data_IF_807527743052
#
_entry.id   IF_807527743052
#
_cell.length_a   1.000
_cell.length_b   1.000
_cell.length_c   1.000
_cell.angle_alpha   90.00
_cell.angle_beta   90.00
_cell.angle_gamma   90.00
#
_symmetry.space_group_name_H-M   'P 1'
#
loop_
_entity.id
_entity.type
_entity.pdbx_description
1 polymer ?
#
# COMPACT_ATOMS: atom_id res chain seq x y z
N UNK A 1 5.93 22.80 22.77
CA UNK A 1 5.23 21.39 22.59
C UNK A 1 4.63 21.03 23.53
N UNK A 2 3.60 21.16 24.18
CA UNK A 2 2.95 20.48 25.79
C UNK A 2 2.48 19.57 25.58
N UNK A 3 2.98 18.95 26.79
CA UNK A 3 2.72 17.53 26.85
C UNK A 3 1.09 16.59 26.41
N UNK A 4 -0.06 17.79 26.50
CA UNK A 4 -1.08 16.87 25.37
C UNK A 4 -1.55 17.05 24.54
N UNK A 5 -0.56 17.53 23.54
CA UNK A 5 -0.60 17.20 21.88
C UNK A 5 0.06 15.79 21.55
N UNK A 6 1.09 15.48 22.91
CA UNK A 6 1.29 14.02 22.54
C UNK A 6 0.54 12.85 22.97
N UNK A 7 -0.13 12.99 23.75
CA UNK A 7 -0.98 11.82 24.28
C UNK A 7 -2.38 12.09 23.58
N UNK A 8 -2.53 13.36 22.79
CA UNK A 8 -4.21 13.36 21.73
C UNK A 8 -2.97 12.89 20.52
N UNK A 9 -2.04 12.60 20.21
CA UNK A 9 -1.69 12.20 18.82
C UNK A 9 -1.40 10.66 19.46
N UNK A 10 -1.01 10.40 20.48
CA UNK A 10 -1.21 8.78 20.63
C UNK A 10 -2.46 8.05 20.54
N UNK A 11 -3.61 8.89 20.78
CA UNK A 11 -5.02 8.25 21.27
C UNK A 11 -5.67 8.25 19.60
N UNK A 12 -5.23 9.55 19.01
CA UNK A 12 -5.76 9.76 17.65
C UNK A 12 -5.24 8.59 16.55
N UNK A 13 -3.72 8.39 16.97
CA UNK A 13 -2.76 7.31 16.27
C UNK A 13 -3.58 5.68 16.54
N UNK A 14 -4.06 5.84 17.61
CA UNK A 14 -4.73 4.55 17.46
C UNK A 14 -6.32 4.17 17.12
N UNK A 15 -6.70 5.38 16.79
CA UNK A 15 -7.95 5.34 15.81
C UNK A 15 -8.01 5.48 14.24
N UNK A 16 -6.50 5.89 13.92
CA UNK A 16 -6.23 5.97 12.10
C UNK A 16 -6.67 4.68 11.79
N UNK A 17 -7.74 4.60 10.39
CA UNK A 17 -7.82 3.63 10.07
C UNK A 17 -6.66 3.36 9.29
N UNK A 18 -6.37 1.58 9.15
CA UNK A 18 -5.16 0.69 8.89
C UNK A 18 -5.19 1.28 7.20
N UNK A 19 -4.01 1.80 6.95
CA UNK A 19 -4.06 1.96 5.25
C UNK A 19 -3.16 0.94 4.77
N UNK A 20 -3.21 0.62 3.69
CA UNK A 20 -1.95 0.02 2.84
C UNK A 20 -1.75 -0.23 2.05
N UNK A 21 -0.74 0.73 1.35
CA UNK A 21 0.49 0.95 0.10
C UNK A 21 0.79 -0.41 -0.71
N UNK A 22 0.01 -0.67 -1.69
CA UNK A 22 0.54 -1.66 -2.63
C UNK A 22 0.76 -1.66 -3.93
N UNK A 23 2.13 -2.01 -4.59
CA UNK A 23 2.95 -1.87 -5.38
C UNK A 23 1.72 -2.83 -6.61
N UNK A 24 2.17 -2.22 -8.00
CA UNK A 24 1.67 -3.16 -8.84
C UNK A 24 2.29 -3.99 -9.47
N UNK A 25 3.65 -3.94 -10.30
CA UNK A 25 4.37 -4.37 -11.16
C UNK A 25 5.45 -5.59 -10.28
N UNK A 26 4.78 -6.38 -10.20
CA UNK A 26 6.01 -7.22 -9.04
C UNK A 26 5.03 -7.86 -8.16
N UNK A 27 4.09 -6.92 -7.44
CA UNK A 27 2.88 -7.34 -5.99
C UNK A 27 2.07 -7.98 -6.51
N UNK A 28 1.07 -7.12 -7.04
CA UNK A 28 -0.62 -7.46 -7.80
C UNK A 28 -0.31 -8.54 -9.08
N UNK A 29 0.54 -8.33 -9.51
CA UNK A 29 0.33 -8.83 -10.93
C UNK A 29 2.38 -9.28 -10.86
N UNK A 30 2.21 -10.18 -11.97
CA UNK A 30 4.21 -10.53 -12.48
C UNK A 30 4.38 -9.12 -13.08
N UNK A 31 5.64 -8.82 -12.95
CA UNK A 31 6.49 -7.73 -13.48
C UNK A 31 6.40 -8.06 -15.26
N UNK A 32 5.66 -7.21 -15.70
CA UNK A 32 5.37 -7.43 -17.33
C UNK A 32 5.45 -5.88 -18.20
N UNK A 33 5.81 -4.89 -17.54
CA UNK A 33 5.75 -3.55 -18.21
C UNK A 33 6.43 -3.27 -19.46
N UNK A 34 5.29 -2.81 -20.33
CA UNK A 34 4.61 -1.71 -20.19
C UNK A 34 2.86 -2.75 -19.97
N UNK A 35 3.16 -3.44 -20.74
CA UNK A 35 2.01 -4.51 -20.46
C UNK A 35 1.10 -5.50 -18.91
N UNK A 36 -0.02 -5.64 -19.10
CA UNK A 36 -0.38 -6.03 -17.54
C UNK A 36 0.18 -7.78 -17.24
N UNK A 37 0.78 -8.35 -16.38
CA UNK A 37 1.02 -9.27 -16.29
C UNK A 37 0.31 -10.41 -15.38
N UNK A 38 0.45 -11.23 -15.21
CA UNK A 38 -0.46 -12.94 -14.81
C UNK A 38 -0.76 -12.16 -13.31
N UNK A 39 -2.11 -12.28 -13.23
CA UNK A 39 -2.25 -11.49 -11.47
C UNK A 39 -1.84 -12.68 -10.63
N UNK A 40 -1.08 -12.01 -9.09
CA UNK A 40 -0.85 -12.55 -7.92
C UNK A 40 -2.03 -12.93 -7.07
N UNK A 41 -3.08 -14.07 -7.47
CA UNK A 41 -4.08 -14.39 -6.74
C UNK A 41 -3.65 -14.59 -5.47
N UNK A 42 -2.39 -14.43 -5.24
CA UNK A 42 -2.47 -15.11 -3.54
C UNK A 42 -2.64 -13.21 -2.75
N UNK A 43 -1.42 -12.61 -3.22
CA UNK A 43 -1.70 -10.61 -2.61
C UNK A 43 -3.08 -10.49 -3.03
N UNK A 44 -3.65 -10.80 -4.18
CA UNK A 44 -4.90 -10.08 -4.01
C UNK A 44 -6.08 -10.65 -3.33
N UNK A 45 -6.44 -11.44 -3.54
CA UNK A 45 -7.31 -12.58 -2.38
C UNK A 45 -6.83 -11.86 -0.83
N UNK A 46 -5.60 -11.24 -0.19
CA UNK A 46 -5.07 -10.97 0.98
C UNK A 46 -5.49 -9.61 0.94
N UNK A 47 -5.01 -8.80 -0.11
CA UNK A 47 -5.94 -7.48 -0.22
C UNK A 47 -6.85 -7.14 0.11
N UNK A 48 -7.86 -7.72 -0.41
CA UNK A 48 -9.65 -7.97 -0.31
C UNK A 48 -9.74 -8.36 0.97
N UNK A 49 -9.39 -8.96 1.49
CA UNK A 49 -9.41 -10.01 2.76
C UNK A 49 -9.44 -8.52 4.09
N UNK A 50 -8.20 -7.87 3.53
CA UNK A 50 -7.81 -6.40 4.47
C UNK A 50 -8.61 -5.64 4.14
N UNK A 51 -9.62 -5.09 2.82
CA UNK A 51 -10.07 -4.39 2.80
C UNK A 51 -11.84 -4.51 3.01
N UNK A 52 -12.13 -5.82 3.07
CA UNK A 52 -13.11 -6.86 3.86
C UNK A 52 -12.93 -6.41 5.45
N UNK A 53 -12.22 -6.45 6.08
CA UNK A 53 -12.05 -5.96 7.63
C UNK A 53 -11.80 -4.33 8.04
N UNK A 54 -12.10 -3.45 6.83
CA UNK A 54 -12.42 -2.29 6.73
C UNK A 54 -10.54 -1.82 6.67
N UNK A 55 -9.45 -1.52 6.20
CA UNK A 55 -8.60 -1.38 5.64
C UNK A 55 -8.59 -0.51 4.64
N UNK A 56 -8.26 0.65 4.70
CA UNK A 56 -8.11 1.41 2.89
C UNK A 56 -7.00 0.93 2.31
N UNK A 57 -7.30 0.41 1.03
CA UNK A 57 -6.14 0.27 0.11
C UNK A 57 -5.89 1.41 -0.84
N UNK A 58 -4.59 1.83 -1.13
CA UNK A 58 -3.62 2.52 -1.88
C UNK A 58 -3.10 2.01 -3.16
N UNK A 59 -3.10 2.51 -4.21
CA UNK A 59 -2.88 1.41 -5.07
C UNK A 59 -1.08 2.45 -5.08
N UNK A 60 -0.25 1.89 -5.14
CA UNK A 60 0.88 2.65 -5.08
C UNK A 60 2.21 2.61 -6.15
N UNK A 61 1.67 3.03 -7.30
CA UNK A 61 2.98 2.63 -8.99
C UNK A 61 3.13 3.75 -9.59
N UNK A 62 4.20 3.26 -10.28
CA UNK A 62 5.10 4.35 -11.15
C UNK A 62 4.15 4.53 -12.22
N UNK A 63 2.79 3.74 -12.52
CA UNK A 63 2.28 4.25 -13.57
C UNK A 63 1.38 4.80 -14.00
N UNK A 64 1.68 5.80 -14.58
CA UNK A 64 0.96 7.18 -14.83
C UNK A 64 0.04 7.03 -16.20
N UNK A 65 -0.91 7.83 -16.53
CA UNK A 65 -1.85 7.86 -17.80
C UNK A 65 -2.85 6.89 -17.67
N UNK A 66 -2.47 6.59 -19.39
CA UNK A 66 -3.27 5.36 -19.85
C UNK A 66 -2.91 3.75 -19.09
N UNK A 67 -1.81 3.51 -18.92
CA UNK A 67 -1.27 2.63 -18.00
C UNK A 67 -1.22 2.41 -16.66
N UNK A 68 -1.87 3.57 -16.25
CA UNK A 68 -2.18 3.50 -14.78
C UNK A 68 -4.01 3.32 -14.90
N UNK A 69 -4.50 4.11 -16.29
CA UNK A 69 -6.08 3.63 -16.02
C UNK A 69 -6.02 1.94 -16.81
N UNK A 70 -5.33 1.54 -17.12
CA UNK A 70 -5.20 -0.38 -17.70
C UNK A 70 -5.29 -1.05 -16.39
N UNK A 71 -4.36 -0.45 -15.54
CA UNK A 71 -3.68 -1.27 -14.34
C UNK A 71 -5.25 -1.28 -13.28
N UNK A 72 -5.23 0.46 -12.83
CA UNK A 72 -6.86 0.05 -11.96
C UNK A 72 -7.96 -0.56 -12.94
N UNK A 73 -8.45 -1.03 -14.15
CA UNK A 73 -9.33 -1.90 -14.65
C UNK A 73 -9.07 -3.33 -14.33
N UNK A 74 -7.76 -3.60 -14.35
CA UNK A 74 -7.12 -4.95 -14.36
C UNK A 74 -7.46 -5.55 -12.72
N UNK A 75 -7.27 -4.44 -11.82
CA UNK A 75 -7.50 -4.73 -10.30
C UNK A 75 -8.86 -4.94 -10.34
N UNK A 76 -10.19 -3.85 -11.06
CA UNK A 76 -11.53 -4.04 -10.63
C UNK A 76 -11.83 -5.36 -11.50
N UNK A 77 -11.55 -5.66 -12.21
CA UNK A 77 -11.82 -7.26 -12.86
C UNK A 77 -11.23 -8.19 -11.92
N UNK A 78 -10.29 -7.98 -11.24
CA UNK A 78 -9.74 -9.21 -10.45
C UNK A 78 -10.72 -8.38 -8.82
N UNK A 79 -11.76 -7.84 -8.80
CA UNK A 79 -12.72 -7.57 -7.81
C UNK A 79 -11.70 -7.06 -6.67
N UNK A 80 -10.60 -5.90 -7.16
CA UNK A 80 -10.14 -5.05 -5.93
C UNK A 80 -10.13 -3.62 -6.36
N UNK A 81 -10.78 -2.23 -5.43
CA UNK A 81 -11.52 -1.66 -5.49
C UNK A 81 -9.68 -0.71 -4.37
N UNK A 82 -9.35 0.57 -5.31
CA UNK A 82 -9.00 1.47 -4.28
C UNK A 82 -9.88 2.47 -3.58
N UNK A 83 -9.19 2.95 -2.37
CA UNK A 83 -9.61 4.22 -1.82
C UNK A 83 -8.85 5.48 -2.47
N UNK A 84 -7.48 5.27 -3.02
CA UNK A 84 -6.62 6.35 -3.32
C UNK A 84 -5.73 5.25 -4.08
N UNK A 85 -5.32 6.11 -5.04
CA UNK A 85 -3.94 6.12 -6.24
C UNK A 85 -3.04 7.00 -5.77
N UNK A 86 -1.79 7.21 -5.40
CA UNK A 86 -0.30 7.53 -5.66
C UNK A 86 -0.44 8.51 -4.49
N UNK A 87 -1.59 8.44 -3.73
CA UNK A 87 -1.92 9.39 -3.06
C UNK A 87 -2.40 9.07 -1.01
N UNK A 88 -1.91 9.43 -0.08
CA UNK A 88 -2.16 9.04 1.27
C UNK A 88 -3.83 9.48 1.17
N UNK A 89 -4.75 8.06 2.13
CA UNK A 89 -6.00 8.28 2.14
C UNK A 89 -6.11 9.69 2.67
N UNK A 90 -7.47 10.10 2.82
CA UNK A 90 -8.30 11.23 3.22
C UNK A 90 -7.63 11.60 4.95
N UNK A 91 -8.35 10.61 5.46
CA UNK A 91 -8.43 10.25 7.02
C UNK A 91 -6.91 10.83 7.14
N UNK A 92 -5.99 9.98 7.05
CA UNK A 92 -4.37 10.32 6.62
C UNK A 92 -4.00 11.39 6.51
N UNK A 93 -3.79 12.26 5.40
CA UNK A 93 -4.13 13.87 5.41
C UNK A 93 -4.54 14.80 6.88
N UNK A 94 -6.06 14.58 7.13
CA UNK A 94 -6.30 15.11 8.05
C UNK A 94 -5.90 14.65 8.92
N UNK A 95 -5.51 13.73 9.54
CA UNK A 95 -4.77 13.58 11.02
C UNK A 95 -3.46 14.17 10.96
N UNK A 96 -2.27 13.91 9.86
CA UNK A 96 -1.01 15.15 10.21
C UNK A 96 -1.16 16.11 10.04
N UNK A 97 -2.63 16.80 9.16
CA UNK A 97 -2.16 18.08 8.61
C UNK A 97 -1.42 18.06 7.36
N UNK A 98 -1.02 17.53 6.73
CA UNK A 98 -0.40 17.58 5.37
C UNK A 98 -0.49 17.19 3.87
N UNK A 99 -0.07 17.68 3.49
CA UNK A 99 0.06 16.91 2.06
C UNK A 99 1.00 16.52 1.48
N UNK A 100 2.13 14.94 1.34
CA UNK A 100 3.53 14.82 1.06
C UNK A 100 3.47 14.20 0.18
N UNK A 101 4.82 14.31 -0.63
CA UNK A 101 4.95 13.29 -1.75
C UNK A 101 5.22 11.74 -1.36
N UNK A 102 5.17 11.77 -0.36
CA UNK A 102 5.31 10.52 0.52
C UNK A 102 4.10 9.79 0.72
N UNK A 103 3.36 8.94 0.54
CA UNK A 103 2.20 8.38 0.84
C UNK A 103 2.53 7.84 2.21
N UNK A 104 1.69 8.06 3.58
CA UNK A 104 1.63 7.63 4.31
C UNK A 104 0.59 6.16 4.72
N UNK A 105 1.05 5.68 5.02
CA UNK A 105 0.44 4.01 5.25
C UNK A 105 0.90 3.24 6.55
N UNK A 106 0.15 2.29 7.02
CA UNK A 106 0.10 0.92 7.96
C UNK A 106 1.83 0.13 7.68
N UNK A 107 0.95 -0.11 6.25
CA UNK A 107 1.74 -1.20 5.47
C UNK A 107 2.26 -1.02 4.11
N UNK A 108 3.25 -1.18 3.78
CA UNK A 108 3.47 -1.13 2.35
C UNK A 108 4.20 -2.73 1.55
N UNK A 109 3.47 -3.30 0.86
CA UNK A 109 3.51 -4.15 0.01
C UNK A 109 4.25 -4.10 -1.19
N UNK A 110 5.30 -4.53 -1.56
CA UNK A 110 6.12 -4.11 -2.43
C UNK A 110 7.66 -5.10 -2.76
N UNK A 111 7.81 -5.54 -3.95
CA UNK A 111 8.48 -6.58 -4.28
C UNK A 111 10.07 -5.96 -4.31
N UNK A 112 10.17 -4.74 -4.17
CA UNK A 112 11.68 -4.12 -3.89
C UNK A 112 11.80 -3.60 -2.70
N UNK A 113 11.06 -4.32 -1.58
CA UNK A 113 11.01 -3.63 0.16
C UNK A 113 11.86 -4.00 0.85
N UNK A 114 13.30 -3.86 1.13
CA UNK A 114 13.75 -4.49 1.94
C UNK A 114 13.02 -4.46 3.12
N UNK A 115 12.50 -5.03 4.30
CA UNK A 115 12.32 -4.59 5.66
C UNK A 115 13.33 -4.06 6.69
N UNK A 116 13.27 -3.33 7.14
CA UNK A 116 14.05 -2.24 7.93
C UNK A 116 13.57 -2.59 9.37
N UNK A 117 14.53 -3.38 10.38
CA UNK A 117 14.30 -3.51 11.43
C UNK A 117 15.31 -3.27 12.65
N UNK A 118 15.10 -2.21 13.31
CA UNK A 118 16.28 -1.98 14.54
C UNK A 118 17.38 -1.42 13.60
N UNK A 119 17.09 -0.46 12.59
CA UNK A 119 18.66 0.17 12.03
C UNK A 119 19.10 -1.30 10.99
N UNK A 120 18.82 -2.04 10.90
CA UNK A 120 19.50 -3.15 9.78
C UNK A 120 18.42 -3.75 8.71
N UNK A 121 18.91 -3.60 7.85
CA UNK A 121 18.41 -4.71 6.64
C UNK A 121 18.15 -6.14 6.65
N UNK A 122 17.21 -6.21 7.25
CA UNK A 122 16.87 -7.86 7.09
C UNK A 122 16.87 -8.50 5.72
N UNK A 123 17.74 -9.40 5.56
CA UNK A 123 17.61 -10.30 4.04
C UNK A 123 16.58 -11.23 4.41
N UNK A 124 16.28 -11.03 3.52
CA UNK A 124 15.24 -12.17 3.09
C UNK A 124 16.08 -13.43 3.07
N UNK A 125 15.97 -14.88 3.76
CA UNK A 125 16.63 -16.06 3.09
C UNK A 125 16.02 -15.63 1.78
N UNK A 126 16.89 -16.16 0.89
CA UNK A 126 16.61 -16.58 -0.50
C UNK A 126 15.60 -18.12 -0.65
N UNK A 127 14.41 -17.63 -0.82
CA UNK A 127 13.54 -18.80 -1.25
C UNK A 127 14.44 -19.60 -2.49
N UNK A 128 15.47 -20.76 -1.76
CA UNK A 128 15.89 -21.85 -2.42
C UNK A 128 14.56 -22.57 -2.42
N UNK A 129 14.00 -22.36 -3.97
CA UNK A 129 12.94 -23.63 -4.46
C UNK A 129 13.88 -24.76 -4.40
N UNK A 130 13.48 -25.42 -3.83
CA UNK A 130 13.87 -27.32 -3.49
C UNK A 130 12.73 -27.66 -4.17
#
# INVERSE_FOLDING_TARGET
>A
MQADDAERRKQYAQTLPKAIAIDFDGCLCANAYPDIGAPNWEIIVAAAAEQIAGAGLILWTCREGELLENALEACARWGLHFDAVNDSLPSWKKFYGNETRKVGATEYWDDKAYRVQNGKLMKEAAHEMA
#
